data_IF_921231219931
#
_entry.id   IF_921231219931
#
_cell.length_a   1.000
_cell.length_b   1.000
_cell.length_c   1.000
_cell.angle_alpha   90.00
_cell.angle_beta   90.00
_cell.angle_gamma   90.00
#
_symmetry.space_group_name_H-M   'P 1'
#
loop_
_entity.id
_entity.type
_entity.pdbx_description
1 polymer ?
#
# COMPACT_ATOMS: atom_id res chain seq x y z
N UNK A 1 -16.64 27.25 12.53
CA UNK A 1 -16.77 26.78 11.39
C UNK A 1 -15.18 26.57 10.77
N UNK A 2 -14.27 25.44 10.17
CA UNK A 2 -13.29 26.07 9.97
C UNK A 2 -13.13 25.29 8.90
N UNK A 3 -12.80 26.35 7.61
CA UNK A 3 -12.50 25.68 5.93
C UNK A 3 -13.99 25.16 5.54
N UNK A 4 -15.32 25.71 5.83
CA UNK A 4 -16.72 25.59 5.65
C UNK A 4 -17.12 23.81 6.59
N UNK A 5 -15.96 23.52 7.39
CA UNK A 5 -16.67 21.91 8.19
C UNK A 5 -16.51 22.69 9.47
N UNK A 6 -17.84 22.07 10.24
CA UNK A 6 -17.70 21.88 11.44
C UNK A 6 -16.29 21.78 11.98
N UNK A 7 -15.98 21.97 12.98
CA UNK A 7 -14.34 21.24 13.86
C UNK A 7 -14.41 20.12 14.56
N UNK A 8 -15.62 19.80 14.50
CA UNK A 8 -16.00 18.27 15.24
C UNK A 8 -15.08 16.93 13.73
N UNK A 9 -15.89 17.46 12.73
CA UNK A 9 -15.75 16.77 11.39
C UNK A 9 -14.30 16.50 11.32
N UNK A 10 -13.81 18.29 11.11
CA UNK A 10 -12.33 18.02 10.71
C UNK A 10 -11.52 16.95 11.96
N UNK A 11 -11.60 17.24 12.73
CA UNK A 11 -11.53 16.67 13.88
C UNK A 11 -10.99 14.85 13.69
N UNK A 12 -12.04 14.72 13.50
CA UNK A 12 -12.45 13.02 12.95
C UNK A 12 -12.14 12.95 11.77
N UNK A 13 -11.91 13.54 10.80
CA UNK A 13 -11.03 13.25 9.59
C UNK A 13 -10.01 12.93 9.60
N UNK A 14 -9.00 14.09 10.13
CA UNK A 14 -7.55 13.73 10.74
C UNK A 14 -6.71 12.32 11.02
N UNK A 15 -7.66 11.64 11.55
CA UNK A 15 -6.96 10.00 12.04
C UNK A 15 -7.13 9.38 10.98
N UNK A 16 -8.63 9.45 10.09
CA UNK A 16 -8.73 9.16 8.40
C UNK A 16 -7.56 9.30 8.09
N UNK A 17 -7.03 10.26 7.71
CA UNK A 17 -6.21 11.28 6.29
C UNK A 17 -4.89 10.48 6.83
N UNK A 18 -4.78 10.23 8.42
CA UNK A 18 -3.62 9.48 8.63
C UNK A 18 -3.09 8.17 8.41
N UNK A 19 -4.23 7.44 8.45
CA UNK A 19 -4.31 5.95 8.17
C UNK A 19 -4.17 6.09 6.24
N UNK A 20 -5.20 7.24 5.12
CA UNK A 20 -5.31 6.79 4.57
C UNK A 20 -3.42 6.91 3.84
N UNK A 21 -2.51 7.63 4.24
CA UNK A 21 -1.81 8.58 4.05
C UNK A 21 -0.32 7.34 4.17
N UNK A 22 -0.61 6.42 5.43
CA UNK A 22 0.03 5.75 6.30
C UNK A 22 -0.14 4.11 5.27
N UNK A 23 -0.93 4.13 4.81
CA UNK A 23 -1.46 3.00 4.09
C UNK A 23 -0.56 2.99 2.32
N UNK A 24 -0.92 3.61 2.50
CA UNK A 24 -0.55 4.44 1.18
C UNK A 24 0.94 4.67 0.75
N UNK A 25 1.55 4.67 1.88
CA UNK A 25 3.30 4.48 2.15
C UNK A 25 4.09 3.43 1.90
N UNK A 26 2.75 2.48 2.82
CA UNK A 26 2.98 0.73 3.00
C UNK A 26 3.26 0.50 1.81
N UNK A 27 1.82 0.45 1.01
CA UNK A 27 2.08 0.04 -0.87
C UNK A 27 3.24 0.45 -1.32
N UNK A 28 3.59 1.49 -1.35
CA UNK A 28 4.92 1.69 -2.19
C UNK A 28 6.07 1.29 -1.59
N UNK A 29 6.47 0.92 0.10
CA UNK A 29 7.19 0.77 0.47
C UNK A 29 7.01 -0.76 0.08
N UNK A 30 6.19 -1.74 -0.27
CA UNK A 30 5.67 -2.92 -0.56
C UNK A 30 6.39 -2.96 -1.97
N UNK A 31 5.92 -2.24 -2.79
CA UNK A 31 6.21 -2.03 -4.38
C UNK A 31 7.58 -2.21 -4.27
N UNK A 32 8.32 -1.96 -4.02
CA UNK A 32 9.86 -1.46 -3.75
C UNK A 32 10.30 -2.87 -3.24
N UNK A 33 10.15 -3.36 -2.28
CA UNK A 33 10.25 -4.55 -2.27
C UNK A 33 9.80 -6.04 -2.87
N UNK A 34 10.29 -5.79 -3.97
CA UNK A 34 10.16 -6.81 -5.24
C UNK A 34 11.25 -7.63 -5.59
N UNK A 35 12.38 -7.34 -4.92
CA UNK A 35 13.18 -8.04 -5.74
C UNK A 35 13.70 -9.33 -5.48
N UNK A 36 12.71 -10.22 -4.14
CA UNK A 36 13.03 -10.88 -3.70
C UNK A 36 11.47 -11.78 -4.15
N UNK A 37 10.75 -11.04 -4.68
CA UNK A 37 9.19 -11.51 -5.55
C UNK A 37 9.55 -12.63 -6.32
N UNK A 38 8.86 -14.08 -5.74
CA UNK A 38 8.56 -15.37 -6.55
C UNK A 38 10.09 -16.20 -6.98
N UNK A 39 10.83 -15.57 -6.15
CA UNK A 39 12.60 -16.87 -5.77
C UNK A 39 12.39 -16.87 -4.84
N UNK A 40 11.60 -17.20 -3.77
CA UNK A 40 11.78 -17.94 -2.59
C UNK A 40 12.07 -19.55 -2.90
N UNK A 41 12.86 -19.91 -1.94
CA UNK A 41 12.50 -21.68 -2.30
C UNK A 41 11.57 -21.96 -2.31
N UNK A 42 10.80 -21.77 -1.23
CA UNK A 42 9.10 -22.73 -1.49
C UNK A 42 7.72 -21.70 -2.43
N UNK A 43 8.02 -20.69 -2.60
CA UNK A 43 7.17 -19.52 -3.86
C UNK A 43 8.03 -19.63 -4.84
N UNK A 44 9.04 -20.00 -5.45
CA UNK A 44 9.92 -19.83 -6.31
C UNK A 44 8.89 -20.09 -7.89
N UNK A 45 8.65 -19.05 -8.64
CA UNK A 45 7.64 -19.16 -9.94
C UNK A 45 8.43 -20.53 -11.06
N UNK A 46 7.56 -21.10 -11.95
CA UNK A 46 8.51 -21.33 -12.94
C UNK A 46 8.98 -20.33 -13.83
N UNK A 47 9.96 -21.23 -14.98
CA UNK A 47 10.25 -20.40 -16.24
C UNK A 47 9.36 -19.72 -17.22
N UNK A 48 9.42 -18.59 -17.51
CA UNK A 48 8.28 -18.04 -18.63
C UNK A 48 6.85 -17.45 -17.80
N UNK A 49 6.87 -17.46 -16.23
CA UNK A 49 6.05 -16.82 -15.68
C UNK A 49 6.33 -15.42 -15.52
N UNK A 50 7.39 -14.67 -16.46
CA UNK A 50 7.57 -13.07 -16.23
C UNK A 50 6.58 -12.23 -16.87
N UNK A 51 5.78 -12.71 -17.48
CA UNK A 51 4.56 -11.63 -18.16
C UNK A 51 3.60 -11.99 -17.48
N UNK A 52 3.30 -12.59 -16.26
CA UNK A 52 2.00 -12.89 -15.38
C UNK A 52 2.01 -12.29 -14.38
N UNK A 53 0.79 -11.73 -13.74
CA UNK A 53 0.80 -10.42 -12.64
C UNK A 53 1.49 -11.22 -11.31
N UNK A 54 1.98 -10.64 -10.50
CA UNK A 54 2.67 -10.74 -9.48
C UNK A 54 1.55 -11.50 -8.25
N UNK A 55 2.31 -12.11 -7.51
CA UNK A 55 2.02 -13.26 -6.54
C UNK A 55 1.38 -12.60 -6.24
N UNK A 56 1.27 -11.35 -5.24
CA UNK A 56 0.25 -10.56 -4.51
C UNK A 56 0.32 -9.13 -5.03
#
# INVERSE_FOLDING_TARGET
MVLGLDKKALWAALPLLGLAIGHFLDLKETERMTMFRDKSALYGRPAGSEDQAPSW
#
